data_IF_828708172482
#
_entry.id   IF_828708172482
#
_cell.length_a   1.000
_cell.length_b   1.000
_cell.length_c   1.000
_cell.angle_alpha   90.00
_cell.angle_beta   90.00
_cell.angle_gamma   90.00
#
_symmetry.space_group_name_H-M   'P 1'
#
loop_
_entity.id
_entity.type
_entity.pdbx_description
1 polymer ?
#
# COMPACT_ATOMS: atom_id res chain seq x y z
N UNK A 1 -6.43 -8.93 -23.85
CA UNK A 1 -4.83 -9.75 -23.27
C UNK A 1 -5.30 -11.17 -22.59
N UNK A 2 -4.58 -11.86 -22.92
CA UNK A 2 -4.34 -13.35 -22.44
C UNK A 2 -3.16 -13.36 -21.64
N UNK A 3 -3.69 -13.29 -20.29
CA UNK A 3 -2.86 -13.15 -19.40
C UNK A 3 -3.27 -14.02 -18.11
N UNK A 4 -2.91 -15.08 -18.22
CA UNK A 4 -4.10 -16.63 -17.61
C UNK A 4 -3.60 -15.80 -15.87
N UNK A 5 -2.21 -15.78 -15.26
CA UNK A 5 -1.44 -15.72 -14.23
C UNK A 5 -1.75 -14.09 -13.97
N UNK A 6 -1.71 -13.08 -13.94
CA UNK A 6 -1.72 -11.79 -13.44
C UNK A 6 -2.87 -11.04 -14.06
N UNK A 7 -4.04 -11.55 -14.93
CA UNK A 7 -5.04 -10.91 -14.76
C UNK A 7 -5.78 -10.77 -13.51
N UNK A 8 -6.93 -10.27 -13.82
CA UNK A 8 -7.88 -9.95 -12.53
C UNK A 8 -8.43 -11.48 -12.26
N UNK A 9 -8.55 -11.68 -11.13
CA UNK A 9 -8.97 -12.58 -10.23
C UNK A 9 -10.03 -12.30 -8.99
N UNK A 10 -10.87 -13.17 -8.53
CA UNK A 10 -11.64 -12.83 -7.50
C UNK A 10 -11.10 -12.34 -6.26
N UNK A 11 -10.15 -12.59 -5.47
CA UNK A 11 -9.32 -12.49 -4.80
C UNK A 11 -8.37 -11.60 -5.37
N UNK A 12 -8.14 -10.72 -4.87
CA UNK A 12 -6.75 -9.28 -5.00
C UNK A 12 -6.04 -10.43 -3.91
N UNK A 13 -4.49 -9.92 -4.79
CA UNK A 13 -3.33 -10.90 -3.78
C UNK A 13 -3.01 -9.89 -2.76
N UNK A 14 -2.63 -10.46 -1.82
CA UNK A 14 -1.82 -10.04 -0.52
C UNK A 14 -0.38 -10.62 -0.64
N UNK A 15 0.48 -9.65 -0.65
CA UNK A 15 1.98 -10.05 -0.55
C UNK A 15 2.59 -9.71 1.00
N UNK A 16 2.84 -10.96 1.75
CA UNK A 16 3.13 -11.12 2.93
C UNK A 16 4.79 -10.91 2.65
N UNK A 17 5.23 -10.06 3.80
CA UNK A 17 6.50 -9.89 3.81
C UNK A 17 6.93 -9.60 5.56
N UNK A 18 7.35 -10.91 5.75
CA UNK A 18 7.04 -11.07 7.69
C UNK A 18 5.99 -10.39 8.14
N UNK A 19 5.75 -9.36 8.65
CA UNK A 19 5.02 -8.25 9.33
C UNK A 19 4.47 -7.68 8.85
N UNK A 20 4.32 -7.30 7.45
CA UNK A 20 3.95 -6.25 6.57
C UNK A 20 3.08 -7.05 5.65
N UNK A 21 1.86 -6.60 5.02
CA UNK A 21 1.19 -7.22 3.60
C UNK A 21 0.66 -5.61 2.74
N UNK A 22 1.67 -6.22 1.65
CA UNK A 22 1.04 -5.38 0.30
C UNK A 22 -0.46 -5.67 -0.38
N UNK A 23 -1.49 -5.08 -0.74
CA UNK A 23 -2.50 -5.13 -1.10
C UNK A 23 -3.53 -5.17 -0.17
N UNK A 24 -3.26 -5.14 1.23
CA UNK A 24 -4.01 -5.17 2.58
C UNK A 24 -4.86 -3.80 2.47
N UNK A 25 -5.53 -3.14 3.79
CA UNK A 25 -5.97 -2.56 4.02
C UNK A 25 -5.63 -0.95 4.70
N UNK A 26 -3.91 -1.65 5.11
CA UNK A 26 -2.98 -0.41 5.02
C UNK A 26 -2.47 -0.14 4.00
N UNK A 27 -1.69 1.15 4.29
CA UNK A 27 -0.83 1.72 3.10
C UNK A 27 0.66 1.95 3.48
N UNK A 28 1.59 0.97 2.99
CA UNK A 28 3.01 0.39 3.24
C UNK A 28 3.66 1.91 2.96
N UNK A 29 4.11 2.71 3.89
CA UNK A 29 4.99 3.56 3.47
C UNK A 29 6.49 3.15 3.58
N UNK A 30 7.49 3.36 2.53
CA UNK A 30 8.57 3.23 2.07
C UNK A 30 9.47 4.10 1.99
N UNK A 31 10.78 4.10 2.92
CA UNK A 31 11.47 5.67 2.76
C UNK A 31 13.18 5.14 2.68
N UNK A 32 13.79 5.70 2.66
CA UNK A 32 15.27 6.03 2.68
C UNK A 32 16.07 6.81 1.59
N UNK A 33 17.75 6.39 1.26
CA UNK A 33 17.88 7.19 0.22
C UNK A 33 18.15 6.54 -1.07
N UNK A 34 18.39 7.43 -2.16
CA UNK A 34 18.55 6.67 -3.55
C UNK A 34 19.98 5.72 -3.71
N UNK A 35 21.00 6.29 -3.29
CA UNK A 35 21.82 5.11 -3.23
C UNK A 35 22.09 4.94 -1.47
N UNK A 36 23.01 3.59 -1.11
CA UNK A 36 23.68 3.39 0.03
C UNK A 36 24.88 3.98 0.24
N UNK A 37 25.38 5.49 0.70
CA UNK A 37 26.86 6.51 0.66
C UNK A 37 27.59 6.12 1.83
N UNK A 38 27.25 5.54 3.14
CA UNK A 38 27.97 4.76 4.20
C UNK A 38 26.79 4.60 5.29
N UNK A 39 27.69 4.05 6.27
CA UNK A 39 26.86 3.50 7.58
C UNK A 39 26.32 4.07 8.32
N UNK A 40 26.59 5.31 8.67
CA UNK A 40 26.27 6.35 9.80
C UNK A 40 25.11 6.96 8.93
N UNK A 41 25.08 7.78 7.59
CA UNK A 41 23.94 8.02 6.41
C UNK A 41 22.84 6.77 6.08
N UNK A 42 22.87 5.46 6.68
CA UNK A 42 22.02 4.36 6.57
C UNK A 42 21.14 4.66 7.92
N UNK A 43 22.15 4.58 9.15
CA UNK A 43 21.72 4.59 10.48
C UNK A 43 20.69 6.05 10.79
N UNK A 44 20.91 6.85 10.61
CA UNK A 44 20.15 7.97 10.15
C UNK A 44 18.72 8.07 9.15
N UNK A 45 19.04 7.48 8.34
CA UNK A 45 18.17 7.30 7.38
C UNK A 45 16.91 6.37 7.75
N UNK A 46 17.32 5.00 8.30
CA UNK A 46 16.66 4.22 8.67
C UNK A 46 15.79 4.94 10.32
N UNK A 47 16.49 5.29 11.07
CA UNK A 47 15.82 6.10 12.47
C UNK A 47 14.76 6.94 11.54
N UNK A 48 15.11 7.83 10.82
CA UNK A 48 14.01 8.94 10.46
C UNK A 48 12.75 8.27 9.65
N UNK A 49 12.71 7.43 8.81
CA UNK A 49 12.10 6.47 8.16
C UNK A 49 11.35 5.28 8.96
N UNK A 50 11.89 5.14 10.09
CA UNK A 50 10.92 4.61 11.29
C UNK A 50 9.91 5.20 12.46
N UNK A 51 10.89 6.89 12.17
CA UNK A 51 9.85 7.91 13.14
C UNK A 51 8.68 8.52 12.59
N UNK A 52 9.03 8.02 10.95
CA UNK A 52 7.68 8.99 10.08
C UNK A 52 6.82 7.35 9.92
N UNK A 53 7.11 6.30 10.63
CA UNK A 53 6.05 5.28 10.77
C UNK A 53 6.17 4.40 9.07
N UNK A 54 7.48 4.74 8.54
CA UNK A 54 7.64 3.80 7.53
C UNK A 54 8.47 2.25 8.06
N UNK A 55 7.82 1.25 7.36
CA UNK A 55 7.77 -0.06 7.61
C UNK A 55 9.16 -0.90 6.84
N UNK A 56 9.51 -0.42 5.87
CA UNK A 56 10.61 -0.36 4.87
C UNK A 56 11.71 0.48 4.42
N UNK A 57 12.76 0.23 3.95
CA UNK A 57 14.21 1.34 4.40
C UNK A 57 14.71 0.71 3.25
N UNK A 58 14.47 1.69 2.17
CA UNK A 58 15.04 1.66 1.00
C UNK A 58 16.60 2.02 0.56
N UNK A 59 17.17 1.37 -0.10
CA UNK A 59 19.16 2.23 -0.38
C UNK A 59 19.33 1.14 -1.43
N UNK A 60 20.10 1.62 -2.62
CA UNK A 60 20.34 1.46 -3.55
C UNK A 60 21.91 0.57 -3.79
N UNK A 61 22.31 -0.19 -3.38
CA UNK A 61 23.34 -0.81 -2.99
C UNK A 61 24.55 -1.29 -4.59
N UNK A 62 23.78 -1.37 -5.27
CA UNK A 62 23.99 -1.12 -7.04
C UNK A 62 23.12 -0.06 -7.95
N UNK A 63 23.88 0.35 -8.34
CA UNK A 63 23.47 1.47 -9.31
C UNK A 63 23.11 1.42 -10.86
N UNK A 64 22.40 0.97 -11.79
CA UNK A 64 22.24 1.23 -12.98
C UNK A 64 22.50 2.74 -13.74
N UNK A 65 23.45 3.26 -13.44
CA UNK A 65 23.77 4.61 -14.03
C UNK A 65 23.75 4.70 -15.22
N UNK A 66 22.88 6.15 -15.94
CA UNK A 66 23.13 6.32 -17.27
C UNK A 66 24.31 6.76 -17.59
N UNK A 67 25.17 7.52 -16.94
CA UNK A 67 26.20 8.03 -16.84
C UNK A 67 27.67 6.62 -16.33
N UNK A 68 28.23 6.40 -17.05
CA UNK A 68 29.93 5.35 -16.20
C UNK A 68 30.72 5.87 -14.81
N UNK A 69 30.52 7.43 -15.31
CA UNK A 69 31.29 8.43 -14.44
C UNK A 69 30.35 8.61 -13.05
N UNK A 70 29.66 8.31 -12.97
CA UNK A 70 28.73 8.20 -11.43
C UNK A 70 28.54 7.55 -10.41
N UNK A 71 28.50 7.64 -9.15
CA UNK A 71 28.60 7.28 -8.07
C UNK A 71 27.85 5.64 -8.65
N UNK A 72 28.70 4.56 -8.37
CA UNK A 72 28.11 3.31 -9.19
C UNK A 72 26.80 2.13 -8.23
N UNK A 73 27.50 3.26 -6.52
CA UNK A 73 26.98 2.45 -5.14
C UNK A 73 28.42 1.38 -4.66
N UNK A 74 28.07 0.90 -3.39
CA UNK A 74 29.30 0.90 -2.58
C UNK A 74 29.05 -0.91 -2.40
N UNK A 75 27.78 -1.79 -3.48
CA UNK A 75 28.15 -3.01 -3.72
C UNK A 75 27.79 -3.39 -2.54
N UNK A 76 28.56 -4.81 -2.15
CA UNK A 76 28.49 -5.70 -1.29
C UNK A 76 28.65 -4.77 0.09
N UNK A 77 29.27 -3.36 0.30
CA UNK A 77 29.33 -2.82 1.76
C UNK A 77 28.41 -2.55 2.28
N UNK A 78 27.60 -1.63 0.83
CA UNK A 78 26.63 -0.95 0.99
C UNK A 78 24.94 -1.67 1.48
N UNK A 79 25.18 -3.31 1.07
CA UNK A 79 23.96 -4.28 1.35
C UNK A 79 24.34 -4.04 3.16
N UNK A 80 25.45 -4.85 3.55
CA UNK A 80 26.12 -4.87 4.89
C UNK A 80 24.82 -3.58 5.61
N UNK A 81 25.53 -2.06 5.72
CA UNK A 81 25.06 -1.06 5.63
C UNK A 81 23.89 -0.92 5.83
N UNK A 82 23.02 -1.00 4.90
CA UNK A 82 20.70 -1.38 5.03
C UNK A 82 20.82 -2.32 5.58
N UNK A 83 21.34 -3.79 6.14
CA UNK A 83 20.81 -4.41 6.56
C UNK A 83 20.79 -4.57 7.80
N UNK A 84 22.04 -3.78 8.54
CA UNK A 84 22.52 -3.68 10.19
C UNK A 84 21.18 -2.33 9.92
N UNK A 85 21.52 -0.78 9.61
CA UNK A 85 20.42 -0.35 9.70
C UNK A 85 19.15 -0.01 9.30
N UNK A 86 18.38 -1.11 8.71
CA UNK A 86 17.42 -1.63 9.29
C UNK A 86 16.85 -2.38 10.19
N UNK A 87 17.28 -3.54 10.83
CA UNK A 87 17.87 -4.44 11.65
C UNK A 87 17.71 -3.84 13.28
N UNK A 88 18.22 -2.62 13.11
CA UNK A 88 18.79 -1.96 14.29
C UNK A 88 16.85 -0.91 14.70
N UNK A 89 16.41 -1.55 13.57
CA UNK A 89 14.78 -0.09 13.60
C UNK A 89 13.79 -1.09 13.29
N UNK A 90 13.88 -2.25 13.44
CA UNK A 90 12.49 -3.42 13.06
C UNK A 90 12.19 -3.12 11.73
N UNK A 91 12.90 -2.43 10.81
CA UNK A 91 12.58 -2.19 9.22
C UNK A 91 12.70 -3.34 8.85
N UNK A 92 11.81 -3.65 7.31
CA UNK A 92 12.29 -4.32 6.32
C UNK A 92 13.46 -4.03 5.39
N UNK A 93 13.94 -4.51 4.48
CA UNK A 93 14.76 -4.08 3.60
C UNK A 93 14.23 -3.90 1.97
N UNK A 94 14.91 -3.38 1.31
CA UNK A 94 14.34 -3.42 -0.30
C UNK A 94 15.62 -2.73 -1.17
N UNK A 95 16.02 -3.11 -1.74
CA UNK A 95 17.21 -2.97 -2.71
C UNK A 95 17.31 -3.53 -3.94
N UNK A 96 17.64 -2.52 -5.21
CA UNK A 96 17.50 -2.78 -6.78
C UNK A 96 18.80 -3.97 -7.08
N UNK A 97 17.83 -5.11 -7.48
CA UNK A 97 18.51 -5.96 -8.34
C UNK A 97 19.01 -5.24 -9.88
N UNK A 98 20.30 -5.79 -10.07
CA UNK A 98 20.90 -5.15 -11.79
C UNK A 98 21.19 -6.18 -12.80
N UNK A 99 21.06 -7.31 -12.30
CA UNK A 99 21.96 -8.38 -12.81
C UNK A 99 22.37 -9.95 -11.72
N UNK A 100 22.12 -10.82 -12.42
CA UNK A 100 22.61 -12.48 -11.56
C UNK A 100 23.45 -12.14 -10.19
N UNK A 101 24.58 -11.56 -10.50
CA UNK A 101 25.36 -11.18 -9.50
C UNK A 101 25.15 -10.64 -8.17
N UNK A 102 24.62 -9.56 -8.70
CA UNK A 102 23.78 -8.69 -7.69
C UNK A 102 22.73 -9.51 -7.05
N UNK A 103 22.10 -10.25 -7.49
CA UNK A 103 20.95 -11.43 -6.89
C UNK A 103 21.98 -12.28 -5.82
N UNK A 104 22.59 -12.95 -6.34
CA UNK A 104 23.41 -13.52 -5.43
C UNK A 104 23.94 -13.06 -4.33
N UNK A 105 23.99 -12.02 -4.22
CA UNK A 105 24.75 -11.17 -2.50
C UNK A 105 23.79 -10.96 -2.08
N UNK A 106 22.04 -10.48 -3.08
CA UNK A 106 21.16 -9.61 -1.67
C UNK A 106 20.07 -11.41 -1.04
N UNK A 107 20.40 -12.20 -2.23
CA UNK A 107 19.14 -13.48 -1.41
C UNK A 107 19.27 -14.03 -0.08
N UNK A 108 20.07 -13.61 0.72
CA UNK A 108 20.05 -13.58 2.33
C UNK A 108 20.06 -12.45 3.04
N UNK A 109 19.96 -11.32 2.22
CA UNK A 109 20.37 -10.31 3.29
C UNK A 109 18.97 -8.88 2.80
N UNK A 110 18.53 -8.93 1.64
CA UNK A 110 17.10 -8.42 1.09
C UNK A 110 15.75 -8.93 1.37
N UNK A 111 15.02 -8.26 2.14
CA UNK A 111 13.64 -8.87 2.06
C UNK A 111 12.81 -8.81 0.77
N UNK A 112 12.86 -7.93 0.26
CA UNK A 112 12.37 -7.33 -1.37
C UNK A 112 13.18 -6.70 -2.32
N UNK A 113 13.04 -7.85 -3.13
CA UNK A 113 13.97 -7.59 -4.46
C UNK A 113 13.24 -6.28 -5.69
N UNK A 114 13.82 -5.22 -5.93
CA UNK A 114 13.32 -4.49 -6.97
C UNK A 114 13.96 -4.25 -8.44
N UNK A 115 12.93 -4.52 -9.23
CA UNK A 115 13.35 -4.98 -10.89
C UNK A 115 12.74 -3.13 -11.11
N UNK A 116 14.21 -2.41 -11.38
CA UNK A 116 14.10 -1.01 -11.88
C UNK A 116 13.70 -0.76 -13.09
N UNK A 117 12.95 0.22 -13.51
CA UNK A 117 12.51 0.03 -14.60
C UNK A 117 13.05 0.05 -16.05
N UNK A 118 14.06 0.25 -16.19
CA UNK A 118 15.22 -0.24 -16.70
C UNK A 118 15.53 -1.59 -17.09
N UNK A 119 15.19 -2.37 -16.16
CA UNK A 119 14.92 -4.06 -15.92
C UNK A 119 13.50 -4.42 -16.34
N UNK A 120 12.91 -3.83 -16.52
CA UNK A 120 11.22 -3.87 -16.80
C UNK A 120 11.45 -5.41 -17.34
N UNK A 121 11.95 -5.41 -18.63
CA UNK A 121 11.77 -6.39 -19.98
C UNK A 121 13.34 -6.89 -19.94
N UNK A 122 14.11 -6.92 -18.73
CA UNK A 122 15.05 -7.79 -18.70
C UNK A 122 14.58 -9.15 -18.17
N UNK A 123 13.68 -9.95 -19.51
CA UNK A 123 13.08 -11.11 -19.33
C UNK A 123 13.91 -12.68 -18.67
N UNK A 124 15.30 -12.17 -18.85
CA UNK A 124 16.19 -13.49 -18.48
C UNK A 124 16.57 -12.89 -16.51
N UNK A 125 16.73 -11.43 -16.04
CA UNK A 125 16.46 -11.17 -14.70
C UNK A 125 14.96 -11.99 -14.04
N UNK A 126 14.19 -11.21 -15.17
CA UNK A 126 12.64 -11.45 -14.39
C UNK A 126 12.01 -13.11 -14.29
N UNK A 127 12.85 -14.31 -15.20
CA UNK A 127 12.98 -15.34 -15.15
C UNK A 127 13.67 -16.06 -13.71
N UNK A 128 14.43 -15.80 -13.51
CA UNK A 128 15.48 -15.77 -11.84
C UNK A 128 14.48 -14.86 -10.76
N UNK A 129 13.71 -13.95 -11.02
CA UNK A 129 12.81 -14.05 -9.91
C UNK A 129 11.71 -14.60 -9.95
N UNK A 130 11.08 -15.25 -10.55
CA UNK A 130 10.32 -16.34 -10.67
C UNK A 130 10.71 -17.25 -9.86
N UNK A 131 11.86 -17.71 -10.12
CA UNK A 131 12.39 -19.37 -9.91
C UNK A 131 12.99 -18.70 -8.27
N UNK A 132 13.44 -17.44 -7.96
CA UNK A 132 13.60 -17.20 -6.35
C UNK A 132 12.67 -17.43 -5.73
N UNK A 133 10.77 -17.08 -5.89
CA UNK A 133 10.10 -17.18 -4.87
C UNK A 133 10.09 -16.12 -3.63
N UNK A 134 10.64 -15.16 -4.11
CA UNK A 134 10.88 -14.26 -3.06
C UNK A 134 10.04 -12.89 -3.34
N UNK A 135 9.37 -11.70 -2.43
CA UNK A 135 9.21 -10.49 -2.76
C UNK A 135 9.50 -9.71 -3.59
N UNK A 136 8.94 -9.22 -4.83
CA UNK A 136 9.52 -8.76 -6.25
C UNK A 136 8.49 -7.18 -6.33
N UNK A 137 9.02 -6.08 -6.42
CA UNK A 137 8.73 -4.58 -6.81
C UNK A 137 9.14 -4.84 -8.54
N UNK A 138 8.09 -4.68 -8.89
CA UNK A 138 8.29 -4.49 -10.77
C UNK A 138 7.87 -3.03 -10.92
N UNK A 139 8.57 -2.35 -10.95
CA UNK A 139 9.28 -0.63 -11.40
C UNK A 139 8.34 -1.19 -13.07
N UNK A 140 7.63 0.26 -13.44
CA UNK A 140 7.23 0.01 -15.16
C UNK A 140 8.25 0.68 -15.80
N UNK A 141 8.57 0.35 -16.67
CA UNK A 141 9.29 1.24 -17.54
C UNK A 141 9.08 2.41 -18.09
N UNK A 142 9.84 3.31 -18.58
CA UNK A 142 9.39 4.83 -18.62
C UNK A 142 8.67 4.75 -20.08
N UNK A 143 8.74 4.28 -20.81
CA UNK A 143 7.96 4.29 -21.76
C UNK A 143 6.97 3.01 -22.31
N UNK A 144 6.84 2.22 -21.32
CA UNK A 144 6.27 0.75 -21.46
C UNK A 144 4.43 1.27 -21.23
N UNK A 145 4.00 0.83 -21.89
CA UNK A 145 2.30 0.48 -21.57
C UNK A 145 2.19 -0.42 -20.21
N UNK A 146 0.52 -0.12 -20.30
CA UNK A 146 0.40 -1.12 -18.78
C UNK A 146 0.26 -2.35 -19.39
N UNK A 147 -0.43 -2.42 -20.29
CA UNK A 147 -0.05 -4.19 -20.99
C UNK A 147 1.42 -4.99 -21.40
N UNK A 148 2.26 -4.20 -21.34
CA UNK A 148 3.71 -4.64 -21.40
C UNK A 148 4.06 -4.69 -20.15
N UNK A 149 3.23 -3.82 -19.34
CA UNK A 149 3.96 -4.14 -17.53
C UNK A 149 3.61 -5.16 -17.22
N UNK A 150 2.18 -5.75 -17.28
CA UNK A 150 1.76 -6.71 -17.09
C UNK A 150 2.07 -8.21 -17.79
N UNK A 151 2.41 -8.12 -19.46
CA UNK A 151 3.32 -8.87 -19.21
C UNK A 151 4.75 -9.14 -18.71
N UNK A 152 5.46 -8.29 -18.26
CA UNK A 152 6.34 -8.76 -17.16
C UNK A 152 6.49 -8.94 -16.23
N UNK A 153 5.28 -8.91 -15.71
CA UNK A 153 4.99 -9.50 -14.41
C UNK A 153 4.80 -11.06 -14.47
N UNK A 154 3.62 -11.41 -15.71
CA UNK A 154 3.50 -12.78 -16.10
C UNK A 154 4.74 -13.77 -16.51
N UNK A 155 5.67 -12.84 -16.39
CA UNK A 155 7.16 -14.03 -16.59
C UNK A 155 7.88 -14.60 -15.06
N UNK A 156 7.47 -13.62 -14.49
CA UNK A 156 7.79 -13.42 -12.62
C UNK A 156 6.77 -14.77 -12.33
N UNK A 157 5.23 -14.64 -12.66
CA UNK A 157 4.45 -15.46 -12.13
C UNK A 157 4.39 -16.71 -12.63
N UNK A 158 4.61 -16.77 -14.14
CA UNK A 158 4.67 -18.21 -14.71
C UNK A 158 6.09 -18.90 -14.23
N UNK A 159 7.29 -18.46 -13.90
CA UNK A 159 8.65 -19.04 -12.85
C UNK A 159 8.10 -19.65 -11.92
N UNK A 160 6.67 -19.17 -11.51
CA UNK A 160 6.25 -19.78 -10.18
C UNK A 160 6.17 -18.67 -8.39
N UNK A 161 6.66 -17.93 -8.61
CA UNK A 161 6.81 -16.47 -7.77
C UNK A 161 5.62 -15.90 -7.99
N UNK A 162 4.33 -15.93 -6.97
CA UNK A 162 3.72 -15.61 -7.21
C UNK A 162 3.29 -14.05 -5.88
N UNK A 163 4.60 -13.63 -5.60
CA UNK A 163 4.84 -12.32 -4.71
C UNK A 163 5.22 -11.34 -5.73
N UNK A 164 4.31 -10.47 -6.38
CA UNK A 164 4.76 -9.52 -7.09
C UNK A 164 3.85 -8.28 -6.89
N UNK A 165 4.60 -6.90 -6.75
CA UNK A 165 4.07 -5.95 -6.31
C UNK A 165 4.43 -4.96 -7.48
N UNK A 166 3.65 -4.54 -8.00
CA UNK A 166 3.63 -3.33 -9.09
C UNK A 166 4.39 -1.64 -8.70
N UNK A 167 4.92 -1.41 -9.39
CA UNK A 167 4.86 0.07 -8.89
C UNK A 167 4.96 0.97 -10.14
N UNK A 168 4.23 1.43 -10.22
CA UNK A 168 4.03 2.93 -10.99
C UNK A 168 5.18 4.23 -10.67
N UNK A 169 5.94 4.81 -11.48
CA UNK A 169 6.97 5.54 -11.23
C UNK A 169 7.22 6.83 -12.16
N UNK A 170 6.48 6.90 -12.77
CA UNK A 170 6.01 7.84 -14.33
C UNK A 170 6.56 7.14 -15.30
N UNK A 171 5.69 7.48 -16.25
CA UNK A 171 6.32 7.42 -18.01
C UNK A 171 6.62 8.94 -18.35
N UNK A 172 7.36 8.42 -19.92
CA UNK A 172 7.89 9.55 -20.53
C UNK A 172 7.07 10.13 -21.54
N UNK A 173 6.66 11.55 -21.48
CA UNK A 173 5.70 12.40 -21.93
C UNK A 173 6.64 13.82 -22.99
N UNK A 174 6.10 14.34 -23.37
CA UNK A 174 6.69 15.66 -24.46
C UNK A 174 7.07 16.33 -23.39
N UNK A 175 6.33 16.66 -22.03
CA UNK A 175 6.03 17.55 -20.66
C UNK A 175 7.92 17.80 -19.94
N UNK A 176 8.23 18.84 -20.47
CA UNK A 176 9.21 18.93 -19.74
C UNK A 176 9.64 19.35 -18.00
N UNK A 177 8.46 19.69 -17.19
CA UNK A 177 8.79 20.38 -16.02
C UNK A 177 9.13 19.59 -14.84
N UNK A 178 8.87 18.20 -15.28
CA UNK A 178 9.11 16.67 -14.86
C UNK A 178 9.78 15.64 -15.24
N UNK A 179 10.63 15.11 -14.29
CA UNK A 179 11.14 13.89 -14.52
C UNK A 179 10.80 12.91 -15.42
N UNK A 180 9.42 12.59 -15.34
CA UNK A 180 8.79 12.11 -15.88
C UNK A 180 7.08 12.60 -15.54
N UNK A 181 6.50 11.99 -16.16
CA UNK A 181 4.25 12.18 -16.29
C UNK A 181 3.94 10.78 -15.16
N UNK A 182 3.80 11.54 -14.20
CA UNK A 182 3.04 10.32 -13.39
C UNK A 182 1.87 10.11 -13.46
N UNK A 183 1.54 8.73 -13.98
CA UNK A 183 0.29 7.99 -14.53
C UNK A 183 -0.54 8.06 -13.69
N UNK A 184 -1.07 8.94 -13.22
CA UNK A 184 -2.16 8.34 -12.02
C UNK A 184 -3.33 7.68 -12.44
N UNK A 185 -3.88 7.14 -13.69
CA UNK A 185 -4.66 6.93 -14.29
C UNK A 185 -4.31 5.02 -14.20
N UNK A 186 -3.24 4.54 -14.60
CA UNK A 186 -2.94 3.31 -13.96
C UNK A 186 -2.85 2.97 -12.75
N UNK A 187 -2.78 3.75 -11.35
CA UNK A 187 -3.22 3.18 -10.00
C UNK A 187 -4.81 2.30 -10.46
N UNK A 188 -6.08 3.11 -10.81
CA UNK A 188 -7.14 2.34 -10.73
C UNK A 188 -7.26 1.81 -11.91
N UNK A 189 -6.56 1.77 -13.38
CA UNK A 189 -6.76 0.97 -13.97
C UNK A 189 -5.79 -0.38 -13.86
N UNK A 190 -4.85 -0.36 -13.35
CA UNK A 190 -4.27 -1.81 -12.85
C UNK A 190 -5.24 -2.29 -11.79
N UNK A 191 -5.84 -1.81 -11.10
CA UNK A 191 -6.75 -2.57 -9.96
C UNK A 191 -7.58 -2.81 -10.26
N UNK A 192 -8.24 -2.97 -11.99
CA UNK A 192 -9.43 -3.57 -12.87
C UNK A 192 -8.60 -4.81 -13.83
N UNK A 193 -7.40 -4.88 -13.86
CA UNK A 193 -7.31 -5.36 -14.89
C UNK A 193 -6.45 -6.61 -14.45
N UNK A 194 -5.94 -6.18 -12.86
CA UNK A 194 -4.87 -7.14 -12.61
C UNK A 194 -5.38 -7.47 -10.78
N UNK A 195 -5.17 -8.58 -10.11
CA UNK A 195 -5.17 -8.94 -9.08
C UNK A 195 -4.44 -8.57 -8.08
N UNK A 196 -2.87 -8.28 -8.75
CA UNK A 196 -1.77 -7.74 -8.16
C UNK A 196 -1.72 -6.85 -7.10
N UNK A 197 -1.32 -6.11 -6.01
CA UNK A 197 -1.15 -4.72 -5.75
C UNK A 197 -0.53 -4.09 -6.23
N UNK A 198 -0.34 -2.35 -6.01
CA UNK A 198 -0.01 -1.45 -6.83
C UNK A 198 0.51 -0.41 -5.79
N UNK A 199 1.77 -0.18 -5.95
CA UNK A 199 2.63 0.72 -5.21
C UNK A 199 3.06 2.20 -6.05
N UNK A 200 3.64 3.39 -5.71
CA UNK A 200 3.60 4.33 -6.03
C UNK A 200 5.07 4.49 -5.90
N UNK A 201 6.04 5.51 -6.53
CA UNK A 201 7.05 6.00 -6.35
C UNK A 201 7.05 7.83 -6.85
N UNK A 202 6.83 8.24 -6.28
CA UNK A 202 6.47 9.69 -6.63
C UNK A 202 7.90 10.88 -6.95
N UNK A 203 8.89 10.35 -6.29
CA UNK A 203 10.19 10.89 -6.37
C UNK A 203 10.92 10.95 -7.17
N UNK A 204 10.33 9.59 -8.58
CA UNK A 204 11.37 9.01 -9.57
C UNK A 204 10.26 9.74 -10.42
N UNK A 205 9.00 9.90 -10.28
CA UNK A 205 8.43 10.48 -11.24
C UNK A 205 8.62 11.88 -11.29
N UNK A 206 8.79 12.93 -10.64
CA UNK A 206 8.48 14.16 -10.44
C UNK A 206 9.84 14.51 -10.64
N UNK A 207 11.03 13.69 -10.09
CA UNK A 207 12.51 14.10 -10.26
C UNK A 207 13.13 15.40 -9.74
N UNK A 208 11.94 15.79 -8.83
CA UNK A 208 11.88 17.29 -7.64
C UNK A 208 11.23 17.14 -6.52
N UNK A 209 11.58 17.47 -5.28
CA UNK A 209 11.17 17.19 -3.81
C UNK A 209 9.67 17.49 -3.70
N UNK A 210 9.49 19.43 -4.16
CA UNK A 210 8.53 20.00 -3.65
C UNK A 210 7.04 19.43 -4.27
N UNK A 211 7.06 18.25 -5.60
CA UNK A 211 5.79 17.93 -6.06
C UNK A 211 5.53 16.57 -5.38
N UNK A 212 6.45 16.02 -4.92
CA UNK A 212 6.49 14.53 -4.03
C UNK A 212 5.12 14.69 -3.07
N UNK A 213 4.84 15.70 -2.03
CA UNK A 213 3.50 15.44 -1.38
C UNK A 213 2.39 15.24 -2.29
N UNK A 214 2.42 16.33 -3.25
CA UNK A 214 1.10 15.97 -4.18
C UNK A 214 0.86 14.94 -4.44
N UNK A 215 1.94 14.03 -5.38
CA UNK A 215 2.01 13.12 -6.14
C UNK A 215 1.70 11.70 -5.23
N UNK A 216 2.22 11.80 -4.02
CA UNK A 216 1.77 10.98 -2.81
C UNK A 216 0.20 10.78 -2.17
N UNK A 217 -0.49 12.16 -2.18
CA UNK A 217 -1.63 12.18 -1.25
C UNK A 217 -2.43 11.77 -2.85
N UNK A 218 -2.38 12.13 -3.42
CA UNK A 218 -3.31 11.54 -5.15
C UNK A 218 -3.15 10.09 -5.26
N UNK A 219 -1.50 9.75 -5.19
CA UNK A 219 -1.60 8.13 -4.96
C UNK A 219 -2.16 7.05 -4.16
N UNK A 220 -2.38 7.53 -3.23
CA UNK A 220 -2.94 7.15 -1.50
C UNK A 220 -4.36 6.93 -2.12
N UNK A 221 -4.90 8.35 -2.27
CA UNK A 221 -6.60 8.64 -2.76
C UNK A 221 -6.93 7.73 -4.33
N UNK A 222 -6.25 8.24 -5.16
CA UNK A 222 -6.37 6.83 -6.04
C UNK A 222 -6.04 5.50 -5.84
N UNK A 223 -6.42 4.65 -4.43
CA UNK A 223 -5.77 3.74 -4.25
C UNK A 223 -4.58 3.03 -3.45
N UNK A 224 -3.34 3.76 -4.20
CA UNK A 224 -2.23 2.66 -3.89
C UNK A 224 -2.27 2.11 -2.99
N UNK A 225 -1.69 1.02 -2.87
CA UNK A 225 -1.27 -0.28 -1.81
C UNK A 225 0.42 0.54 -1.45
N UNK A 226 1.40 1.29 -1.45
CA UNK A 226 2.14 1.97 -0.66
C UNK A 226 3.05 3.05 -2.01
N UNK A 227 3.72 3.28 -0.84
CA UNK A 227 4.61 4.57 -1.67
C UNK A 227 6.00 4.31 -1.02
N UNK A 228 7.00 4.42 -1.88
CA UNK A 228 8.34 4.36 -1.91
C UNK A 228 9.21 5.72 -2.12
N UNK A 229 9.20 6.12 -1.37
CA UNK A 229 9.53 8.02 -1.40
C UNK A 229 11.38 7.12 -1.31
N UNK A 230 12.09 8.70 -1.94
CA UNK A 230 13.15 8.77 -1.63
C UNK A 230 13.50 9.82 -0.46
N UNK A 231 14.48 9.32 0.58
CA UNK A 231 14.85 10.17 1.60
C UNK A 231 16.33 10.40 2.00
N UNK A 232 16.62 11.59 2.23
CA UNK A 232 18.02 11.69 2.51
C UNK A 232 18.61 12.33 3.85
N UNK A 233 19.25 11.79 4.57
CA UNK A 233 19.23 12.68 5.88
C UNK A 233 19.94 14.25 5.18
N UNK A 234 20.75 14.30 4.48
CA UNK A 234 21.38 14.97 4.00
C UNK A 234 20.97 15.57 2.29
N UNK A 235 19.96 15.55 1.99
CA UNK A 235 19.85 15.94 0.58
C UNK A 235 21.18 16.45 -0.28
N UNK A 236 21.53 17.49 -0.15
CA UNK A 236 22.18 18.75 -0.46
C UNK A 236 23.49 17.71 -0.50
N UNK A 237 24.12 17.28 0.22
CA UNK A 237 25.22 15.71 0.28
C UNK A 237 25.04 14.99 -0.56
N UNK A 238 24.03 14.84 -1.60
CA UNK A 238 23.86 13.31 -1.90
C UNK A 238 24.65 12.78 -2.73
N UNK A 239 24.50 11.75 -2.92
CA UNK A 239 25.85 11.32 -4.13
C UNK A 239 24.89 10.89 -5.61
N UNK A 240 23.72 11.21 -5.11
CA UNK A 240 22.78 10.97 -6.04
C UNK A 240 21.57 11.58 -6.30
N UNK A 241 20.29 11.74 -6.96
CA UNK A 241 19.24 12.00 -6.94
C UNK A 241 18.48 13.01 -5.86
N UNK A 242 19.94 14.29 -4.82
CA UNK A 242 19.45 14.87 -3.89
C UNK A 242 18.04 15.76 -4.66
N UNK A 243 18.11 16.64 -5.16
CA UNK A 243 17.12 17.12 -5.40
C UNK A 243 15.58 16.50 -5.44
N UNK A 244 15.37 14.98 -5.40
CA UNK A 244 14.07 14.61 -5.50
C UNK A 244 13.95 13.84 -4.22
N UNK A 245 15.53 14.06 -3.23
CA UNK A 245 15.19 13.14 -1.71
C UNK A 245 14.59 14.33 -0.59
N UNK A 246 13.55 14.10 -0.04
CA UNK A 246 12.74 14.65 0.82
C UNK A 246 14.07 14.49 2.47
N UNK A 247 13.89 15.87 3.03
CA UNK A 247 14.28 15.65 4.71
C UNK A 247 13.98 14.69 5.62
N UNK A 248 14.59 14.54 6.21
CA UNK A 248 13.69 13.87 7.42
C UNK A 248 12.63 14.56 7.27
N UNK A 249 12.40 15.50 8.01
CA UNK A 249 11.53 16.31 8.63
C UNK A 249 10.08 16.52 7.61
N UNK A 250 10.43 16.50 6.21
CA UNK A 250 9.82 16.86 5.15
C UNK A 250 9.04 14.99 4.98
N UNK A 251 9.51 14.53 4.96
CA UNK A 251 9.48 12.75 5.04
C UNK A 251 8.54 12.64 5.96
N UNK A 252 8.68 12.88 7.51
CA UNK A 252 8.14 12.99 8.49
C UNK A 252 6.50 13.69 8.96
N UNK A 253 6.97 15.22 7.95
CA UNK A 253 5.42 15.48 7.76
C UNK A 253 5.10 15.12 6.77
N UNK A 254 4.94 14.92 5.70
CA UNK A 254 4.08 14.27 4.72
C UNK A 254 3.68 12.92 5.15
N UNK A 255 4.44 12.28 5.91
CA UNK A 255 3.83 10.50 6.37
C UNK A 255 2.09 11.17 7.31
N UNK A 256 2.32 12.75 8.25
CA UNK A 256 1.02 12.96 9.26
C UNK A 256 0.32 13.43 7.94
N UNK A 257 0.76 14.04 6.98
CA UNK A 257 -0.70 14.22 5.89
C UNK A 257 -1.29 13.78 5.23
N UNK A 258 -1.14 12.47 4.89
CA UNK A 258 -0.74 11.20 4.21
C UNK A 258 -2.43 10.66 5.23
N UNK A 259 -1.90 10.75 6.32
CA UNK A 259 -2.90 9.67 7.10
C UNK A 259 -4.08 9.82 7.08
N UNK A 260 -4.66 11.39 7.02
CA UNK A 260 -6.43 11.37 6.89
C UNK A 260 -6.90 11.16 5.58
N UNK A 261 -5.71 11.28 4.28
CA UNK A 261 -5.76 11.44 3.43
C UNK A 261 -6.48 9.36 3.00
N UNK A 262 -5.59 8.31 3.53
CA UNK A 262 -5.84 7.28 3.35
C UNK A 262 -6.69 6.98 4.72
N UNK A 263 -7.45 7.69 5.80
CA UNK A 263 -8.81 7.64 6.02
C UNK A 263 -9.68 8.00 5.18
N UNK A 264 -9.97 8.95 4.45
CA UNK A 264 -10.89 9.40 3.43
C UNK A 264 -11.23 8.47 2.70
N UNK A 265 -10.31 7.37 2.48
CA UNK A 265 -10.53 6.42 1.57
C UNK A 265 -10.53 5.00 1.54
N UNK A 266 -10.93 5.20 3.10
CA UNK A 266 -10.89 3.70 3.91
C UNK A 266 -9.77 3.10 3.58
N UNK A 267 -8.97 3.78 3.92
CA UNK A 267 -7.55 2.53 4.44
C UNK A 267 -7.22 3.59 5.51
N UNK A 268 -5.53 2.84 5.75
CA UNK A 268 -4.62 3.14 6.79
C UNK A 268 -3.54 3.61 6.43
N UNK A 269 -3.19 4.10 6.98
CA UNK A 269 -1.61 4.68 7.43
C UNK A 269 -0.90 4.24 8.76
N UNK A 270 -0.51 3.70 9.38
CA UNK A 270 -0.05 3.15 11.02
C UNK A 270 1.66 4.32 10.54
N UNK A 271 1.78 4.98 11.69
CA UNK A 271 2.97 5.99 12.37
C UNK A 271 2.95 4.89 13.50
N UNK A 272 4.37 5.12 13.83
CA UNK A 272 5.25 4.29 14.70
C UNK A 272 4.89 5.14 16.47
N UNK A 273 4.02 6.62 16.67
CA UNK A 273 3.92 6.71 17.81
C UNK A 273 2.45 7.02 17.72
N UNK A 274 1.32 6.63 16.79
CA UNK A 274 0.17 5.80 16.92
C UNK A 274 0.57 4.43 17.45
N UNK A 275 1.41 3.62 17.64
CA UNK A 275 1.54 2.36 18.13
C UNK A 275 2.14 2.46 19.68
N UNK A 276 2.96 3.59 19.90
CA UNK A 276 3.45 3.92 21.28
C UNK A 276 2.87 4.33 22.26
N UNK A 277 1.14 4.40 22.12
CA UNK A 277 0.59 5.16 22.97
C UNK A 277 -0.82 3.77 22.91
N UNK A 278 -0.81 2.91 22.19
CA UNK A 278 -1.97 1.72 22.21
C UNK A 278 -1.61 0.47 22.90
N UNK A 279 -1.84 0.28 24.06
CA UNK A 279 -2.08 -0.91 24.47
C UNK A 279 -2.76 -1.39 23.87
N UNK A 280 -2.99 -2.81 23.49
CA UNK A 280 -3.70 -3.77 22.79
C UNK A 280 -4.92 -3.58 23.06
N UNK A 281 -5.53 -3.14 24.25
CA UNK A 281 -6.45 -2.82 25.33
C UNK A 281 -7.28 -1.43 24.59
N UNK A 282 -6.70 -0.59 23.95
CA UNK A 282 -6.68 0.72 23.48
C UNK A 282 -7.32 0.31 21.94
N UNK A 283 -6.55 -0.30 20.79
CA UNK A 283 -7.10 -0.99 19.99
C UNK A 283 -8.21 -1.45 19.70
N UNK A 284 -8.41 -1.78 20.54
CA UNK A 284 -9.94 -2.93 20.91
C UNK A 284 -11.01 -1.92 21.65
N UNK A 285 -10.60 -0.73 22.05
CA UNK A 285 -11.15 -0.11 22.28
C UNK A 285 -11.33 1.24 21.31
N UNK A 286 -10.75 1.62 20.46
CA UNK A 286 -11.15 2.67 19.43
C UNK A 286 -11.74 1.51 18.16
N UNK A 287 -11.39 0.53 17.60
CA UNK A 287 -12.38 -0.59 17.22
C UNK A 287 -14.16 -0.93 17.71
N UNK A 288 -14.33 -1.09 19.17
CA UNK A 288 -15.09 -0.57 19.59
C UNK A 288 -16.30 0.66 19.64
N UNK A 289 -15.60 1.27 19.57
CA UNK A 289 -16.09 3.09 19.62
C UNK A 289 -16.35 3.16 18.31
N UNK A 290 -15.69 2.42 17.22
CA UNK A 290 -15.93 2.35 15.73
C UNK A 290 -17.48 1.74 15.33
N UNK A 291 -17.19 0.91 15.69
CA UNK A 291 -18.39 -0.35 15.38
C UNK A 291 -19.87 0.24 16.28
N UNK A 292 -19.43 0.57 17.51
CA UNK A 292 -20.64 1.55 17.85
C UNK A 292 -21.33 2.32 17.51
N UNK A 293 -20.54 3.23 16.34
CA UNK A 293 -20.91 4.33 16.29
C UNK A 293 -21.59 3.43 14.51
N UNK A 294 -20.98 2.59 14.36
CA UNK A 294 -21.53 2.09 12.68
C UNK A 294 -22.71 1.73 12.84
N UNK A 295 -23.16 1.05 14.06
CA UNK A 295 -24.51 0.70 14.77
C UNK A 295 -25.40 1.75 14.91
N UNK A 296 -24.93 2.89 15.71
CA UNK A 296 -25.77 3.93 15.14
C UNK A 296 -26.50 4.76 14.02
N UNK A 297 -25.49 4.45 13.61
CA UNK A 297 -25.62 5.63 12.03
C UNK A 297 -26.58 4.33 11.42
N UNK A 298 -26.35 3.22 11.50
CA UNK A 298 -26.94 2.55 10.79
C UNK A 298 -28.54 1.93 11.29
N UNK A 299 -28.78 1.78 12.38
CA UNK A 299 -30.12 2.18 13.24
C UNK A 299 -30.67 3.93 12.95
N UNK A 300 -29.95 4.49 12.79
CA UNK A 300 -30.41 5.93 12.14
C UNK A 300 -31.42 5.82 10.87
N UNK A 301 -30.58 5.40 9.96
CA UNK A 301 -30.68 5.07 8.53
C UNK A 301 -32.05 3.82 8.64
N UNK A 302 -31.97 3.20 9.51
CA UNK A 302 -33.19 1.89 9.08
C UNK A 302 -34.35 3.12 9.85
N UNK A 303 -34.34 3.80 11.23
CA UNK A 303 -35.41 4.76 11.47
C UNK A 303 -35.95 5.38 10.48
N UNK A 304 -34.94 6.26 9.64
CA UNK A 304 -35.39 6.82 8.13
C UNK A 304 -36.33 6.38 7.45
N UNK A 305 -35.22 5.02 6.94
CA UNK A 305 -36.40 4.39 5.76
C UNK A 305 -37.73 3.71 6.62
N UNK A 306 -37.86 3.38 7.67
CA UNK A 306 -38.87 2.72 8.40
C UNK A 306 -40.15 4.30 8.86
N UNK A 307 -39.68 5.68 8.43
CA UNK A 307 -40.28 6.48 8.30
C UNK A 307 -41.12 6.59 6.83
N UNK A 308 -40.10 7.03 5.90
CA UNK A 308 -40.42 6.72 4.94
C UNK A 308 -41.54 5.71 4.27
N UNK A 309 -40.94 4.49 4.45
CA UNK A 309 -41.90 3.23 4.38
C UNK A 309 -43.41 3.90 5.01
N UNK A 310 -43.23 4.22 6.36
CA UNK A 310 -44.82 5.14 6.83
C UNK A 310 -45.41 5.80 5.85
N UNK A 311 -44.83 6.45 5.11
CA UNK A 311 -45.41 7.41 4.55
C UNK A 311 -46.47 6.85 3.19
N UNK A 312 -45.63 6.02 2.87
CA UNK A 312 -46.40 5.16 1.35
C UNK A 312 -47.30 4.35 2.00
N UNK A 313 -47.72 4.19 3.39
CA UNK A 313 -48.37 3.11 3.41
C UNK A 313 -50.00 3.67 3.58
N UNK A 314 -50.95 3.44 2.67
CA UNK A 314 -52.44 3.96 2.67
C UNK A 314 -53.11 3.50 4.08
N UNK A 315 -54.43 4.28 4.08
CA UNK A 315 -55.27 4.12 5.83
C UNK A 315 -55.90 2.71 5.22
N UNK A 316 -55.27 1.40 5.64
CA UNK A 316 -55.91 0.08 5.24
C UNK A 316 -54.60 -1.37 5.50
N UNK A 317 -53.40 -0.89 5.05
CA UNK A 317 -52.29 -1.47 5.33
C UNK A 317 -52.04 -2.08 6.22
N UNK A 318 -52.93 -2.85 6.78
CA UNK A 318 -52.83 -4.03 8.11
C UNK A 318 -50.96 -4.83 8.01
N UNK A 319 -50.76 -4.52 9.32
CA UNK A 319 -49.60 -5.30 9.17
C UNK A 319 -49.02 -6.76 8.65
N UNK A 320 -48.16 -6.94 7.73
CA UNK A 320 -47.79 -8.23 7.07
C UNK A 320 -47.13 -9.00 8.45
N UNK A 321 -48.06 -9.76 8.69
CA UNK A 321 -47.69 -10.86 9.70
C UNK A 321 -47.00 -11.96 9.37
N UNK A 322 -46.82 -12.08 8.32
CA UNK A 322 -45.41 -13.05 7.07
C UNK A 322 -44.37 -12.85 7.33
N UNK A 323 -44.72 -12.01 6.63
CA UNK A 323 -42.96 -10.84 5.94
C UNK A 323 -42.60 -10.88 7.92
N UNK A 324 -42.90 -10.22 8.95
CA UNK A 324 -42.75 -10.32 10.02
C UNK A 324 -42.10 -11.55 10.72
N UNK A 325 -42.71 -12.45 10.11
CA UNK A 325 -42.23 -13.77 10.61
C UNK A 325 -41.12 -14.24 10.11
N UNK A 326 -40.92 -14.27 8.48
CA UNK A 326 -40.08 -14.54 7.99
C UNK A 326 -38.88 -14.09 7.94
N UNK A 327 -38.87 -12.63 8.26
CA UNK A 327 -37.77 -11.68 8.40
C UNK A 327 -37.11 -12.13 9.82
N UNK A 328 -38.43 -12.47 10.81
CA UNK A 328 -37.49 -12.93 12.19
C UNK A 328 -36.68 -13.74 12.47
N UNK A 329 -36.54 -15.04 11.53
CA UNK A 329 -35.92 -16.43 10.73
C UNK A 329 -35.00 -16.43 10.20
N UNK A 330 -34.86 -15.26 9.32
CA UNK A 330 -33.08 -15.11 8.74
C UNK A 330 -32.75 -14.05 9.40
N UNK A 331 -33.64 -13.58 10.52
CA UNK A 331 -32.09 -12.44 11.32
C UNK A 331 -31.55 -13.86 11.86
N UNK A 332 -32.65 -14.50 12.68
CA UNK A 332 -32.26 -15.84 13.46
C UNK A 332 -31.16 -16.84 13.34
N UNK A 333 -31.42 -17.40 12.16
CA UNK A 333 -30.38 -17.92 10.71
C UNK A 333 -29.21 -17.06 10.72
N UNK A 334 -29.02 -15.78 10.55
CA UNK A 334 -27.93 -14.89 10.16
C UNK A 334 -27.27 -14.54 11.22
N UNK A 335 -27.76 -14.19 12.50
CA UNK A 335 -27.27 -14.23 13.92
C UNK A 335 -26.24 -15.30 14.19
N UNK A 336 -26.62 -16.18 14.10
CA UNK A 336 -26.11 -17.82 14.32
C UNK A 336 -25.04 -18.09 13.30
N UNK A 337 -25.16 -17.57 12.54
CA UNK A 337 -24.04 -18.06 11.00
C UNK A 337 -22.59 -17.30 11.37
N UNK A 338 -23.17 -15.62 12.28
CA UNK A 338 -22.06 -14.83 12.38
C UNK A 338 -21.62 -14.89 14.16
N UNK A 339 -21.87 -15.97 14.44
CA UNK A 339 -21.86 -16.30 15.77
C UNK A 339 -22.33 -15.34 16.97
N UNK A 340 -23.77 -14.43 16.17
CA UNK A 340 -23.90 -13.52 17.67
C UNK A 340 -25.20 -13.82 18.28
N UNK A 341 -25.05 -13.66 19.21
CA UNK A 341 -26.78 -14.34 20.00
C UNK A 341 -27.40 -13.52 19.52
N UNK A 342 -28.61 -14.54 19.65
CA UNK A 342 -30.09 -14.00 18.79
C UNK A 342 -30.68 -12.99 18.98
N UNK A 343 -30.74 -13.18 20.92
CA UNK A 343 -31.23 -12.29 21.49
C UNK A 343 -31.19 -10.89 21.54
N UNK A 344 -29.97 -10.58 21.33
CA UNK A 344 -28.92 -9.10 20.54
C UNK A 344 -29.41 -8.37 19.73
N UNK A 345 -29.52 -9.75 18.51
CA UNK A 345 -30.18 -9.24 17.28
C UNK A 345 -31.64 -8.92 17.20
N UNK A 346 -32.59 -9.29 18.07
CA UNK A 346 -33.89 -9.77 18.45
C UNK A 346 -34.50 -8.18 19.21
N UNK A 347 -33.46 -7.85 20.20
CA UNK A 347 -33.54 -7.08 20.66
C UNK A 347 -33.26 -5.37 19.91
N UNK A 348 -32.49 -5.44 19.32
CA UNK A 348 -32.33 -4.15 18.21
C UNK A 348 -33.23 -3.66 17.51
N UNK A 349 -33.44 -5.34 16.81
CA UNK A 349 -35.53 -4.61 16.27
C UNK A 349 -36.18 -3.97 16.66
N UNK A 350 -36.40 -4.69 18.08
CA UNK A 350 -37.45 -4.47 18.99
C UNK A 350 -37.22 -2.97 19.81
N UNK A 351 -36.30 -2.62 19.84
CA UNK A 351 -35.89 -1.33 20.78
C UNK A 351 -36.64 0.21 19.71
N UNK A 352 -36.62 -0.44 18.31
CA UNK A 352 -37.30 0.50 17.39
C UNK A 352 -38.96 0.41 17.60
N UNK A 353 -39.53 -0.37 18.28
CA UNK A 353 -41.46 -0.50 18.62
C UNK A 353 -41.72 0.20 19.43
N UNK A 354 -40.84 0.73 20.17
CA UNK A 354 -41.62 1.70 21.14
C UNK A 354 -41.54 3.32 21.26
N UNK A 355 -40.66 3.78 19.94
CA UNK A 355 -41.24 5.02 19.55
C UNK A 355 -42.66 5.32 18.87
N UNK A 356 -43.55 4.20 18.37
CA UNK A 356 -45.02 4.14 18.12
C UNK A 356 -46.26 4.87 19.04
N UNK A 357 -45.67 5.08 20.68
CA UNK A 357 -47.09 5.06 21.60
C UNK A 357 -46.47 6.50 22.52
N UNK A 358 -45.74 7.59 21.38
CA UNK A 358 -45.99 8.66 22.02
C UNK A 358 -46.17 9.43 20.63
#
# INVERSE_FOLDING_TARGET
MNLPLVGLKDERTQVKVKNIVFGGNEVILMGGPCAVESESQMHEAAKAVKAAGGKVLRGGAFKPRTSPYSFQGLGKEGLYYLEEAAAEQGLLTISEVVDEKSLELMVDRVDIFQIGSRNMQNFQLLKLMGELRRPVVLKRGLSATIEEWLNAAEYILAGGNSQVILCERGIRTYEPSTRNTLDLSAVGLVKELTHLPIIIDPSHAAGRRDLIPYLAKGAIAGGADGLLIEMHPHPEAAKSDGDQSLTPDQFNQLSEELVPIAKAVNRKLIRSNDLEGLDDLQILRNRIDKIDRDIAELLAERMNTTREMGKHKSPGHIRDGIREHEVMEQLQEWANKVGCPVEVVLKGKKAQKAEKAI
#
